data_IF_989664230376
#
_entry.id   IF_989664230376
#
_cell.length_a   1.000
_cell.length_b   1.000
_cell.length_c   1.000
_cell.angle_alpha   90.00
_cell.angle_beta   90.00
_cell.angle_gamma   90.00
#
_symmetry.space_group_name_H-M   'P 1'
#
loop_
_entity.id
_entity.type
_entity.pdbx_description
1 polymer ?
#
# COMPACT_ATOMS: atom_id res chain seq x y z
N UNK A 1 -3.88 21.58 -16.10
CA UNK A 1 -4.12 20.61 -15.41
C UNK A 1 -5.48 20.82 -14.83
N UNK A 2 -6.55 20.67 -14.82
CA UNK A 2 -8.23 20.62 -13.87
C UNK A 2 -7.35 20.35 -12.82
N UNK A 3 -8.53 20.33 -11.37
CA UNK A 3 -8.35 19.57 -10.64
C UNK A 3 -8.63 18.09 -10.68
N UNK A 4 -9.29 17.76 -11.16
CA UNK A 4 -9.33 16.24 -11.10
C UNK A 4 -8.12 15.43 -11.85
N UNK A 5 -7.65 15.85 -13.14
CA UNK A 5 -6.85 15.36 -13.28
C UNK A 5 -5.48 15.37 -12.52
N UNK A 6 -5.18 16.49 -11.66
CA UNK A 6 -4.77 16.57 -10.61
C UNK A 6 -4.09 15.25 -9.79
N UNK A 7 -5.92 15.71 -9.45
CA UNK A 7 -6.11 14.00 -8.42
C UNK A 7 -5.82 12.76 -8.89
N UNK A 8 -6.37 12.98 -9.96
CA UNK A 8 -5.77 11.08 -10.61
C UNK A 8 -4.34 10.74 -10.55
N UNK A 9 -3.22 12.07 -11.58
CA UNK A 9 -2.16 12.33 -11.33
C UNK A 9 -1.02 11.74 -10.08
N UNK A 10 -1.86 12.33 -8.86
CA UNK A 10 -1.21 11.81 -7.64
C UNK A 10 -1.64 9.94 -7.35
N UNK A 11 -2.87 10.20 -7.80
CA UNK A 11 -3.21 8.30 -7.90
C UNK A 11 -2.44 7.63 -8.04
N UNK A 12 -2.38 7.43 -9.64
CA UNK A 12 -1.44 7.50 -10.31
C UNK A 12 0.13 6.96 -9.94
N UNK A 13 0.45 8.12 -9.71
CA UNK A 13 1.60 8.42 -9.02
C UNK A 13 1.84 7.59 -8.12
N UNK A 14 1.41 7.56 -6.74
CA UNK A 14 1.15 7.04 -5.46
C UNK A 14 1.22 5.23 -5.80
N UNK A 15 0.05 5.01 -6.89
CA UNK A 15 0.27 3.45 -7.24
C UNK A 15 1.33 3.36 -7.79
N UNK A 16 2.31 3.82 -8.70
CA UNK A 16 3.47 3.57 -9.31
C UNK A 16 4.82 3.81 -8.33
N UNK A 17 4.36 4.80 -7.40
CA UNK A 17 5.53 5.02 -6.49
C UNK A 17 6.30 3.48 -5.88
N UNK A 18 7.90 3.43 -5.77
CA UNK A 18 8.72 1.94 -5.20
C UNK A 18 7.75 2.18 -3.80
N UNK A 19 7.48 0.73 -3.29
CA UNK A 19 7.11 0.44 -1.64
C UNK A 19 8.25 -0.11 -1.47
N UNK A 20 7.79 0.19 -0.21
CA UNK A 20 9.30 -0.36 0.64
C UNK A 20 8.35 -0.70 1.85
N UNK A 21 8.71 -1.59 3.01
CA UNK A 21 8.86 -2.67 4.13
C UNK A 21 8.26 -1.21 5.09
N UNK A 22 7.46 -1.38 5.56
CA UNK A 22 7.45 -0.34 6.90
C UNK A 22 7.71 -0.82 7.95
N UNK A 23 8.43 0.14 8.56
CA UNK A 23 8.91 -0.29 9.84
C UNK A 23 10.09 -1.18 9.89
N UNK A 24 10.72 -1.45 8.69
CA UNK A 24 11.89 -2.68 8.27
C UNK A 24 13.01 -1.91 9.29
N UNK A 25 14.28 -1.97 8.87
CA UNK A 25 15.76 -1.95 9.67
C UNK A 25 15.95 -0.44 10.21
N UNK A 26 16.16 -0.59 11.16
CA UNK A 26 16.57 0.66 12.46
C UNK A 26 16.52 1.99 11.66
N UNK A 27 17.11 2.18 10.51
CA UNK A 27 16.75 3.71 10.01
C UNK A 27 16.13 3.78 8.54
N UNK A 28 15.08 2.41 8.95
CA UNK A 28 13.96 2.36 7.21
C UNK A 28 13.45 3.92 7.15
N UNK A 29 13.50 4.99 7.63
CA UNK A 29 12.93 6.49 7.04
C UNK A 29 14.26 7.76 7.13
N UNK A 30 15.22 6.93 6.78
CA UNK A 30 16.16 7.74 7.14
C UNK A 30 16.15 8.81 5.14
N UNK A 31 15.82 7.87 4.21
CA UNK A 31 15.60 8.07 2.95
C UNK A 31 14.92 8.63 2.37
N UNK A 32 13.46 8.61 3.26
CA UNK A 32 12.05 9.41 3.48
C UNK A 32 12.12 10.81 3.40
N UNK A 33 11.87 11.59 2.65
CA UNK A 33 12.29 13.25 2.70
C UNK A 33 11.35 13.76 3.96
N UNK A 34 12.06 14.98 3.97
CA UNK A 34 11.05 16.01 5.17
C UNK A 34 9.95 16.92 4.40
N UNK A 35 9.64 17.04 3.80
CA UNK A 35 8.58 17.71 2.93
C UNK A 35 7.62 17.22 3.31
N UNK A 36 6.53 17.70 3.03
CA UNK A 36 4.91 17.54 2.92
C UNK A 36 4.65 16.87 2.16
N UNK A 37 3.37 16.00 1.67
CA UNK A 37 3.13 14.90 1.33
C UNK A 37 2.02 13.80 1.72
N UNK A 38 1.57 13.01 0.80
CA UNK A 38 0.49 11.80 1.07
C UNK A 38 0.92 10.69 1.23
N UNK A 39 1.33 9.20 2.03
CA UNK A 39 1.61 8.31 1.80
C UNK A 39 0.35 6.99 2.06
N UNK A 40 0.85 5.82 1.01
CA UNK A 40 -0.51 4.83 1.44
C UNK A 40 0.59 3.77 2.16
N UNK A 41 -0.41 3.05 2.88
CA UNK A 41 0.09 1.91 3.72
C UNK A 41 -0.53 0.74 3.07
N UNK A 42 -0.18 0.08 2.18
CA UNK A 42 -0.48 -1.22 1.38
C UNK A 42 -0.20 -2.85 2.38
N UNK A 43 -1.24 -3.88 2.02
CA UNK A 43 -1.00 -5.14 2.21
C UNK A 43 -1.05 -5.99 1.40
N UNK A 44 -0.56 -6.63 0.89
CA UNK A 44 -0.87 -7.61 -0.10
C UNK A 44 -1.06 -6.94 -1.43
N UNK A 45 -0.32 -5.91 -1.30
CA UNK A 45 -0.53 -4.95 -3.10
C UNK A 45 -1.96 -4.02 -2.91
N UNK A 46 -3.15 -4.26 -2.28
CA UNK A 46 -4.47 -3.41 -1.83
C UNK A 46 -3.85 -2.32 -0.54
N UNK A 47 -4.24 -1.34 -0.77
CA UNK A 47 -4.42 0.55 0.21
C UNK A 47 -5.32 -0.10 1.27
N UNK A 48 -4.56 -0.30 2.43
CA UNK A 48 -5.52 -0.43 4.33
C UNK A 48 -5.47 1.08 4.29
N UNK A 49 -4.39 2.01 4.12
CA UNK A 49 -4.52 3.16 4.65
C UNK A 49 -3.74 4.59 4.01
N UNK A 50 -4.62 5.62 3.82
CA UNK A 50 -4.20 6.90 3.16
C UNK A 50 -3.85 8.25 4.13
N UNK A 51 -3.08 8.31 4.80
CA UNK A 51 -2.67 9.47 5.53
C UNK A 51 -1.63 10.74 4.80
N UNK A 52 -2.73 11.84 5.10
CA UNK A 52 -1.57 12.87 5.02
C UNK A 52 -0.73 13.34 5.78
N UNK A 53 0.79 14.61 5.51
CA UNK A 53 1.42 15.20 6.57
C UNK A 53 2.09 16.48 5.81
N UNK A 54 2.40 17.34 6.64
CA UNK A 54 3.16 18.29 6.82
C UNK A 54 4.66 18.17 6.36
N UNK A 55 5.35 16.74 7.43
CA UNK A 55 6.44 16.13 7.29
C UNK A 55 6.77 15.15 7.22
N UNK A 56 6.73 14.13 5.81
CA UNK A 56 6.90 12.52 5.83
C UNK A 56 7.63 11.84 6.91
N UNK A 57 8.96 12.53 6.63
CA UNK A 57 10.24 11.64 7.79
C UNK A 57 9.60 11.45 9.14
N UNK A 58 8.85 12.38 9.70
CA UNK A 58 8.22 12.72 10.91
C UNK A 58 7.07 12.00 11.37
N UNK A 59 6.27 11.60 10.20
CA UNK A 59 5.12 11.11 10.62
C UNK A 59 5.38 9.60 10.19
N UNK A 60 6.84 9.28 9.31
CA UNK A 60 7.07 7.64 9.64
C UNK A 60 7.52 7.47 10.95
N UNK A 61 7.85 8.27 11.98
CA UNK A 61 8.28 8.02 13.09
C UNK A 61 7.01 7.95 14.00
N UNK A 62 6.09 8.59 13.66
CA UNK A 62 4.42 8.58 14.31
C UNK A 62 3.57 7.02 14.16
N UNK A 63 3.94 6.73 13.36
CA UNK A 63 3.69 5.67 13.02
C UNK A 63 3.90 4.48 13.59
N UNK A 64 4.82 4.42 14.11
CA UNK A 64 5.54 3.42 14.99
C UNK A 64 5.15 3.62 16.19
N UNK A 65 4.59 4.55 17.00
CA UNK A 65 3.88 4.97 18.36
C UNK A 65 2.30 4.72 18.23
N UNK A 66 1.90 3.98 19.06
CA UNK A 66 0.45 3.62 19.25
C UNK A 66 -0.53 4.81 19.28
N UNK A 67 0.15 5.62 20.05
CA UNK A 67 -0.28 6.88 21.25
C UNK A 67 -0.68 7.91 19.86
N UNK A 68 0.33 7.73 18.88
CA UNK A 68 0.17 9.07 17.94
C UNK A 68 -0.41 8.44 16.95
N UNK A 69 -1.06 7.37 16.62
CA UNK A 69 -1.46 7.34 15.06
C UNK A 69 -2.28 5.92 15.18
N UNK A 70 -3.61 6.68 14.40
CA UNK A 70 -4.64 6.02 14.20
C UNK A 70 -4.58 4.02 13.55
N UNK A 71 -3.65 4.35 12.58
CA UNK A 71 -3.48 3.11 11.50
C UNK A 71 -2.61 1.95 12.92
N UNK A 72 -1.94 2.62 13.50
CA UNK A 72 -0.85 1.81 14.89
C UNK A 72 -1.87 1.59 16.02
N UNK A 73 -2.92 2.33 16.41
CA UNK A 73 -4.16 1.52 17.10
C UNK A 73 -4.88 0.30 16.05
N UNK A 74 -5.30 0.64 14.79
CA UNK A 74 -6.17 -0.89 14.34
C UNK A 74 -5.02 -2.01 14.28
N UNK A 75 -3.76 -1.62 14.39
CA UNK A 75 -2.99 -2.84 13.82
C UNK A 75 -2.68 -3.61 15.25
N UNK A 76 -2.19 -2.55 16.14
CA UNK A 76 -2.36 -3.62 18.01
C UNK A 76 -3.76 -3.98 18.08
N UNK A 77 -4.45 -3.85 17.75
CA UNK A 77 -6.00 -4.60 17.96
C UNK A 77 -5.99 -5.46 17.07
N UNK A 78 -5.58 -5.67 15.90
CA UNK A 78 -5.92 -6.56 14.58
C UNK A 78 -5.07 -7.97 15.49
N UNK A 79 -3.83 -7.26 15.66
CA UNK A 79 -2.37 -8.76 15.74
C UNK A 79 -2.61 -8.43 17.28
N UNK A 80 -3.16 -8.38 18.19
CA UNK A 80 -3.26 -8.41 19.91
C UNK A 80 -2.24 -8.42 20.30
N UNK A 81 -1.67 -7.10 19.99
CA UNK A 81 -0.31 -6.61 19.99
C UNK A 81 -0.45 -5.44 21.35
N UNK A 82 0.21 -5.53 22.36
CA UNK A 82 -0.13 -4.13 23.68
C UNK A 82 0.48 -2.61 23.59
N UNK A 83 -0.30 -1.63 23.49
CA UNK A 83 0.15 -0.40 23.64
C UNK A 83 1.49 -0.03 23.89
N UNK A 84 2.18 -1.30 24.84
CA UNK A 84 3.29 -1.04 24.91
C UNK A 84 4.08 -1.65 24.44
N UNK A 85 3.64 -2.57 23.56
CA UNK A 85 4.98 -3.12 22.82
C UNK A 85 5.17 -2.93 21.29
N UNK A 86 6.29 -1.88 21.21
CA UNK A 86 6.63 -1.44 20.30
C UNK A 86 7.14 -2.35 19.23
N UNK A 87 7.85 -3.36 19.83
CA UNK A 87 8.91 -4.04 19.29
C UNK A 87 7.50 -5.29 18.03
N UNK A 88 6.07 -5.98 18.91
CA UNK A 88 5.71 -6.45 18.01
C UNK A 88 4.85 -5.65 17.18
N UNK A 89 4.60 -4.39 17.27
CA UNK A 89 4.58 -3.48 16.34
C UNK A 89 5.06 -3.04 15.15
N UNK A 90 6.30 -3.16 15.24
CA UNK A 90 7.39 -2.99 14.39
C UNK A 90 7.40 -4.56 13.72
N UNK A 91 7.13 -5.63 13.92
CA UNK A 91 7.13 -6.88 13.56
C UNK A 91 6.28 -7.01 12.80
N UNK A 92 4.96 -6.82 13.08
CA UNK A 92 3.52 -6.91 12.53
C UNK A 92 3.81 -5.72 11.12
N UNK A 93 4.13 -4.47 11.26
CA UNK A 93 4.79 -3.70 10.09
C UNK A 93 5.11 -4.20 9.07
N UNK A 94 6.70 -4.69 9.34
CA UNK A 94 7.62 -5.27 8.56
C UNK A 94 7.15 -6.39 7.98
N UNK A 95 6.53 -7.27 8.43
CA UNK A 95 6.12 -8.62 7.55
C UNK A 95 4.83 -8.83 7.49
N UNK A 96 3.88 -7.23 7.51
CA UNK A 96 2.41 -7.50 6.50
C UNK A 96 2.02 -6.11 5.52
N UNK A 97 3.21 -5.00 5.87
CA UNK A 97 2.83 -3.90 5.51
C UNK A 97 3.80 -3.44 4.34
N UNK A 98 3.61 -2.73 3.66
CA UNK A 98 4.50 -1.83 2.49
C UNK A 98 4.35 -0.48 2.89
N UNK A 99 5.01 0.18 2.45
CA UNK A 99 4.62 2.29 2.15
C UNK A 99 5.24 2.62 0.79
N UNK A 100 3.99 3.21 0.20
CA UNK A 100 4.50 4.19 -0.70
C UNK A 100 4.10 5.84 0.03
N UNK A 101 5.06 6.55 -0.67
CA UNK A 101 4.58 8.15 -0.42
C UNK A 101 5.09 8.95 -1.89
N UNK A 102 3.79 10.10 -1.72
CA UNK A 102 4.58 11.21 -2.94
C UNK A 102 4.49 12.56 -2.36
N UNK A 103 5.76 13.45 -2.58
CA UNK A 103 6.17 14.92 -1.90
C UNK A 103 5.00 15.63 -2.87
N UNK A 104 4.41 16.41 -1.59
CA UNK A 104 3.02 17.26 -2.34
C UNK A 104 3.40 18.40 -1.09
N UNK A 105 3.52 19.40 -1.41
CA UNK A 105 3.97 21.04 -0.85
C UNK A 105 2.83 21.69 -0.63
N UNK A 106 1.86 21.48 -1.17
CA UNK A 106 0.25 21.94 -1.59
C UNK A 106 -0.88 20.85 -2.14
N UNK A 107 -1.77 21.27 -1.24
CA UNK A 107 -3.26 20.03 -1.84
C UNK A 107 -2.96 19.05 -1.68
N UNK A 108 -2.44 18.34 -0.17
CA UNK A 108 -2.41 17.29 0.33
C UNK A 108 -3.56 16.82 0.67
N UNK A 109 -4.32 17.84 1.18
CA UNK A 109 -5.14 17.16 2.59
C UNK A 109 -6.47 16.66 0.86
N UNK A 110 -6.73 17.80 -0.14
CA UNK A 110 -7.19 17.13 -1.10
C UNK A 110 -7.18 15.78 -1.94
N UNK A 111 -5.43 15.44 -1.89
CA UNK A 111 -5.17 14.15 -2.17
C UNK A 111 -5.44 13.46 -1.31
N UNK A 112 -5.72 13.37 -0.15
CA UNK A 112 -5.32 12.14 0.89
C UNK A 112 -7.29 12.03 0.72
N UNK A 113 -8.47 12.86 0.80
CA UNK A 113 -9.51 12.85 0.56
C UNK A 113 -10.17 12.04 -0.38
N UNK A 114 -9.60 12.44 -1.70
CA UNK A 114 -9.94 12.21 -2.77
C UNK A 114 -9.67 10.93 -2.83
N UNK A 115 -8.07 10.02 -2.49
CA UNK A 115 -8.10 8.91 -2.05
C UNK A 115 -8.82 8.18 -1.13
N UNK A 116 -9.20 8.24 0.13
CA UNK A 116 -10.41 8.02 0.75
C UNK A 116 -11.75 7.58 0.18
N UNK A 117 -11.96 8.63 -0.76
CA UNK A 117 -13.26 8.11 -1.29
C UNK A 117 -13.15 7.11 -2.23
N UNK A 118 -12.19 6.78 -3.03
CA UNK A 118 -11.82 6.33 -3.96
C UNK A 118 -11.37 4.91 -3.80
N UNK A 119 -10.98 4.82 -2.65
CA UNK A 119 -10.37 3.58 -2.18
C UNK A 119 -11.21 2.92 -0.62
N UNK A 120 -12.35 3.88 -1.01
CA UNK A 120 -13.07 3.28 0.48
C UNK A 120 -13.44 2.24 0.76
N UNK A 121 -13.62 1.42 -0.11
CA UNK A 121 -13.95 -0.30 -0.09
C UNK A 121 -12.76 -1.38 0.77
N UNK A 122 -11.46 -0.67 0.60
CA UNK A 122 -10.74 -1.46 0.90
C UNK A 122 -9.57 -0.71 2.05
N UNK A 123 -10.17 0.52 2.58
CA UNK A 123 -9.47 1.36 3.41
C UNK A 123 -9.95 1.28 5.04
N UNK A 124 -8.85 1.12 6.08
CA UNK A 124 -9.42 1.65 7.41
C UNK A 124 -9.21 2.89 7.80
N UNK A 125 -9.04 3.97 6.62
CA UNK A 125 -9.40 5.34 7.02
C UNK A 125 -10.95 5.72 7.61
N UNK A 126 -11.39 6.29 8.33
CA UNK A 126 -13.12 6.45 8.87
C UNK A 126 -13.11 7.33 7.80
N UNK A 127 -14.46 7.02 6.75
CA UNK A 127 -14.79 7.96 5.79
C UNK A 127 -15.69 9.16 6.53
N UNK A 128 -15.80 10.37 6.83
CA UNK A 128 -16.43 11.37 7.44
C UNK A 128 -18.08 11.34 6.73
N UNK A 129 -18.58 11.99 7.34
CA UNK A 129 -19.66 12.75 6.82
C UNK A 129 -19.88 13.83 5.74
N UNK A 130 -19.03 14.82 6.57
CA UNK A 130 -18.62 15.54 6.24
C UNK A 130 -17.94 15.45 4.77
N UNK A 131 -17.22 14.64 4.56
CA UNK A 131 -16.50 14.29 3.09
C UNK A 131 -17.29 13.18 2.78
N UNK A 132 -18.59 13.01 2.31
CA UNK A 132 -19.43 12.35 1.75
C UNK A 132 -20.47 13.13 1.56
N UNK A 133 -20.70 14.35 2.02
CA UNK A 133 -21.25 15.53 1.90
C UNK A 133 -21.28 16.40 0.80
N UNK A 134 -19.67 16.32 0.84
CA UNK A 134 -18.89 17.42 0.04
C UNK A 134 -19.20 17.23 -1.27
N UNK A 135 -19.97 18.61 -2.21
CA UNK A 135 -20.11 18.53 -3.80
C UNK A 135 -18.52 18.37 -4.48
N UNK A 136 -17.46 18.45 -4.03
CA UNK A 136 -16.07 19.00 -4.51
C UNK A 136 -15.94 17.28 -4.98
N UNK A 137 -16.30 16.38 -4.60
CA UNK A 137 -16.04 15.21 -5.25
C UNK A 137 -16.91 14.08 -5.44
N UNK A 138 -18.26 14.38 -5.78
CA UNK A 138 -19.27 14.05 -6.13
C UNK A 138 -19.26 13.00 -7.48
N UNK A 139 -18.27 13.44 -8.39
CA UNK A 139 -17.61 12.71 -9.54
C UNK A 139 -16.50 11.59 -9.32
N UNK A 140 -16.56 11.44 -7.70
CA UNK A 140 -15.11 10.32 -7.71
C UNK A 140 -16.65 8.94 -7.60
N UNK A 141 -15.94 7.61 -8.62
CA UNK A 141 -16.47 6.83 -8.27
C UNK A 141 -15.23 5.56 -7.00
N UNK A 142 -16.20 5.22 -5.98
CA UNK A 142 -15.11 4.17 -5.40
C UNK A 142 -14.44 2.98 -6.98
N UNK A 143 -13.18 2.88 -5.92
CA UNK A 143 -12.82 1.32 -6.59
C UNK A 143 -13.51 0.43 -6.69
N UNK A 144 -13.70 -0.76 -7.65
CA UNK A 144 -13.94 -1.44 -7.26
C UNK A 144 -13.23 -2.76 -6.30
N UNK A 145 -13.80 -3.19 -5.28
CA UNK A 145 -12.86 -4.33 -4.70
C UNK A 145 -12.50 -5.19 -5.51
N UNK A 146 -11.18 -5.28 -5.40
CA UNK A 146 -10.21 -6.26 -5.93
C UNK A 146 -11.13 -7.59 -4.91
N UNK A 147 -11.66 -8.01 -5.31
CA UNK A 147 -12.18 -9.56 -4.51
C UNK A 147 -11.00 -10.44 -5.33
N UNK A 148 -10.14 -11.21 -4.91
CA UNK A 148 -9.27 -11.88 -5.01
C UNK A 148 -10.17 -12.88 -6.03
N UNK A 149 -10.07 -13.11 -7.32
CA UNK A 149 -10.70 -14.21 -7.91
C UNK A 149 -10.06 -13.98 -9.33
N UNK A 150 -8.33 -14.49 -8.99
CA UNK A 150 -7.76 -14.68 -10.37
C UNK A 150 -7.35 -16.03 -9.09
N UNK A 151 -7.83 -17.24 -8.99
CA UNK A 151 -8.22 -18.91 -8.93
C UNK A 151 -7.85 -19.32 -10.49
N UNK A 152 -7.01 -18.72 -10.88
CA UNK A 152 -6.33 -19.44 -12.10
C UNK A 152 -4.76 -18.80 -12.75
N UNK A 153 -4.13 -20.06 -11.79
CA UNK A 153 -2.28 -20.14 -11.90
C UNK A 153 -1.71 -21.01 -11.64
N UNK A 154 -2.58 -22.24 -10.75
CA UNK A 154 -2.03 -23.44 -10.36
C UNK A 154 -1.80 -24.12 -12.07
N UNK A 155 -0.47 -25.01 -12.27
CA UNK A 155 0.31 -25.43 -13.29
C UNK A 155 0.34 -24.93 -14.78
N UNK A 156 1.60 -24.42 -14.27
CA UNK A 156 2.36 -23.57 -15.47
C UNK A 156 3.75 -23.89 -15.71
N UNK A 157 4.32 -24.01 -14.42
CA UNK A 157 5.68 -24.33 -13.83
C UNK A 157 6.29 -25.74 -13.97
N UNK A 158 5.43 -26.88 -14.04
CA UNK A 158 4.99 -28.22 -13.79
C UNK A 158 5.57 -28.93 -15.60
N UNK A 159 4.65 -28.38 -16.62
CA UNK A 159 4.90 -28.38 -17.70
C UNK A 159 6.16 -28.11 -18.92
N UNK A 160 6.62 -27.23 -18.12
CA UNK A 160 7.82 -26.56 -18.90
C UNK A 160 8.65 -27.82 -18.71
N UNK A 161 8.92 -28.59 -17.65
CA UNK A 161 10.08 -29.74 -17.02
C UNK A 161 9.77 -30.86 -17.61
N UNK A 162 9.10 -30.81 -17.87
CA UNK A 162 8.29 -32.47 -18.10
C UNK A 162 8.46 -32.68 -19.61
N UNK A 163 8.78 -31.57 -20.73
CA UNK A 163 8.85 -31.53 -21.99
C UNK A 163 10.27 -31.25 -22.84
N UNK A 164 11.08 -31.08 -21.34
CA UNK A 164 12.81 -30.63 -21.72
C UNK A 164 13.28 -32.11 -21.76
N UNK A 165 13.07 -32.80 -20.41
CA UNK A 165 13.48 -34.09 -20.72
C UNK A 165 12.58 -35.36 -21.42
N UNK A 166 11.93 -34.97 -22.33
CA UNK A 166 11.33 -36.23 -23.35
C UNK A 166 12.09 -36.20 -24.66
N UNK A 167 12.58 -34.42 -25.19
CA UNK A 167 13.56 -34.28 -26.24
C UNK A 167 15.05 -34.45 -26.16
N UNK A 168 15.71 -34.68 -25.20
CA UNK A 168 17.33 -35.14 -24.62
C UNK A 168 17.18 -37.09 -24.47
N UNK A 169 16.22 -37.32 -24.49
CA UNK A 169 16.42 -38.85 -24.86
C UNK A 169 16.14 -39.28 -25.69
N UNK A 170 15.90 -38.59 -26.79
CA UNK A 170 15.50 -39.29 -28.24
C UNK A 170 16.71 -38.67 -29.21
N UNK A 171 17.92 -37.80 -28.96
CA UNK A 171 18.99 -37.52 -29.76
C UNK A 171 20.16 -38.18 -29.69
N UNK A 172 20.06 -39.38 -28.55
CA UNK A 172 21.21 -40.04 -27.99
C UNK A 172 21.06 -41.32 -28.30
N UNK A 173 20.09 -41.94 -29.24
CA UNK A 173 19.87 -43.54 -29.74
C UNK A 173 20.21 -43.57 -30.83
N UNK A 174 20.65 -42.41 -32.38
CA UNK A 174 20.92 -42.32 -33.33
C UNK A 174 22.56 -41.76 -33.88
N UNK A 175 23.56 -42.35 -32.58
CA UNK A 175 24.70 -42.50 -32.79
C UNK A 175 25.68 -43.62 -32.28
N UNK A 176 25.16 -44.80 -32.16
CA UNK A 176 25.86 -46.23 -31.68
C UNK A 176 25.56 -47.39 -32.81
#
# INVERSE_FOLDING_TARGET
>A
MNVQEKLRHYEATLIAAPRRILAGKHDWKNDITSDAGVYVIWEAGIARYVGETSALRARMGDLTSFKNHSFAKGTCVRFNIDASDKEGLVKAYSSNYELSFCAIPLGRKEVEEYLILRWRSSLWNKVTSRLLDGHQYNWVVPAASTSENEAGGTTAIQALQSNQAKELDTELAEEL
#
